data_IF_177051816798
#
_entry.id   IF_177051816798
#
_cell.length_a   1.000
_cell.length_b   1.000
_cell.length_c   1.000
_cell.angle_alpha   90.00
_cell.angle_beta   90.00
_cell.angle_gamma   90.00
#
_symmetry.space_group_name_H-M   'P 1'
#
loop_
_entity.id
_entity.type
_entity.pdbx_description
1 polymer ?
#
# COMPACT_ATOMS: atom_id res chain seq x y z
N UNK A 1 -11.97 -59.79 21.76
CA UNK A 1 -12.85 -60.89 22.21
C UNK A 1 -13.92 -60.38 23.44
N UNK A 2 -14.95 -59.09 23.13
CA UNK A 2 -15.96 -58.69 24.09
C UNK A 2 -17.15 -59.59 23.74
N UNK A 3 -17.69 -60.07 25.12
CA UNK A 3 -19.63 -59.80 24.71
C UNK A 3 -19.83 -59.49 25.83
N UNK A 4 -21.61 -59.31 26.44
CA UNK A 4 -21.56 -58.03 25.89
C UNK A 4 -22.84 -58.26 27.03
N UNK A 5 -24.30 -56.90 26.96
CA UNK A 5 -25.68 -56.86 27.66
C UNK A 5 -25.53 -55.90 28.48
N UNK A 6 -26.61 -55.08 28.32
CA UNK A 6 -28.14 -55.18 27.37
C UNK A 6 -28.65 -53.28 27.89
N UNK A 7 -29.59 -53.30 27.25
CA UNK A 7 -30.55 -52.39 27.65
C UNK A 7 -31.94 -53.07 28.45
N UNK A 8 -32.30 -52.45 29.02
CA UNK A 8 -33.47 -51.58 28.43
C UNK A 8 -33.94 -50.06 30.01
N UNK A 9 -34.39 -49.31 29.21
CA UNK A 9 -35.70 -48.50 29.76
C UNK A 9 -37.05 -49.05 30.87
N UNK A 10 -37.98 -48.83 31.80
CA UNK A 10 -38.78 -47.10 31.28
C UNK A 10 -39.48 -46.05 32.74
N UNK A 11 -39.96 -45.40 32.16
CA UNK A 11 -41.38 -45.51 32.49
C UNK A 11 -41.57 -44.14 33.57
N UNK A 12 -42.58 -43.18 33.38
CA UNK A 12 -42.91 -41.86 33.50
C UNK A 12 -44.01 -41.88 35.11
N UNK A 13 -44.40 -40.82 35.27
CA UNK A 13 -44.84 -40.24 36.11
C UNK A 13 -45.59 -39.04 36.23
N UNK A 14 -46.47 -38.85 36.16
CA UNK A 14 -47.50 -37.12 36.09
C UNK A 14 -47.93 -36.81 36.85
N UNK A 15 -47.87 -35.88 37.64
CA UNK A 15 -48.76 -35.15 38.18
C UNK A 15 -48.60 -33.17 38.40
N UNK A 16 -49.39 -32.29 37.47
CA UNK A 16 -50.45 -32.06 38.51
C UNK A 16 -50.32 -30.33 38.74
N UNK A 17 -50.99 -29.47 38.41
CA UNK A 17 -51.22 -28.61 39.25
C UNK A 17 -51.70 -27.09 39.04
N UNK A 18 -51.95 -26.87 37.80
CA UNK A 18 -53.13 -24.96 37.61
C UNK A 18 -52.06 -23.86 38.53
N UNK A 19 -52.83 -23.15 37.27
CA UNK A 19 -53.50 -21.25 37.16
C UNK A 19 -52.84 -20.56 36.91
N UNK A 20 -53.46 -19.94 36.09
CA UNK A 20 -53.44 -18.48 35.89
C UNK A 20 -52.89 -17.17 35.15
N UNK A 21 -52.30 -16.63 34.36
CA UNK A 21 -53.30 -15.82 33.01
C UNK A 21 -52.56 -15.06 32.20
N UNK A 22 -53.79 -14.70 31.35
CA UNK A 22 -53.68 -13.29 30.42
C UNK A 22 -53.22 -13.66 28.56
N UNK A 23 -53.79 -13.89 27.71
CA UNK A 23 -54.45 -12.98 26.94
C UNK A 23 -53.23 -12.35 25.90
N UNK A 24 -53.23 -12.55 24.56
CA UNK A 24 -54.29 -12.71 23.27
C UNK A 24 -53.33 -12.82 21.94
N UNK A 25 -53.65 -13.08 21.12
CA UNK A 25 -53.72 -14.21 20.00
C UNK A 25 -52.98 -14.33 18.83
N UNK A 26 -54.12 -15.65 17.96
CA UNK A 26 -52.81 -16.42 17.08
C UNK A 26 -52.41 -15.84 15.83
N UNK A 27 -51.77 -15.36 15.24
CA UNK A 27 -51.62 -14.75 13.89
C UNK A 27 -51.12 -16.03 12.65
N UNK A 28 -51.83 -15.40 11.34
CA UNK A 28 -52.12 -16.42 10.26
C UNK A 28 -51.08 -17.29 9.78
N UNK A 29 -51.50 -18.59 9.42
CA UNK A 29 -50.63 -19.51 8.66
C UNK A 29 -50.81 -18.95 7.28
N UNK A 30 -49.82 -18.44 6.30
CA UNK A 30 -49.42 -18.65 5.04
C UNK A 30 -48.97 -19.40 4.45
N UNK A 31 -49.90 -20.14 3.24
CA UNK A 31 -49.32 -20.86 2.68
C UNK A 31 -48.06 -20.88 1.65
N UNK A 32 -47.34 -21.96 1.49
CA UNK A 32 -45.83 -22.05 1.00
C UNK A 32 -46.17 -22.57 -0.71
N UNK A 33 -45.23 -21.70 -1.42
CA UNK A 33 -45.58 -22.37 -2.84
C UNK A 33 -43.75 -23.37 -2.97
N UNK A 34 -44.69 -24.45 -3.62
CA UNK A 34 -44.17 -25.57 -4.46
C UNK A 34 -42.62 -24.97 -4.96
N UNK A 35 -41.25 -25.32 -4.70
CA UNK A 35 -40.27 -24.89 -5.66
C UNK A 35 -39.81 -26.35 -6.30
N UNK A 36 -39.87 -26.17 -7.77
CA UNK A 36 -39.05 -27.43 -8.77
C UNK A 36 -38.16 -27.16 -8.79
N UNK A 37 -37.04 -27.77 -8.94
CA UNK A 37 -35.77 -28.09 -8.89
C UNK A 37 -34.56 -27.30 -9.73
N UNK A 38 -33.40 -26.81 -9.38
CA UNK A 38 -32.18 -26.75 -10.12
C UNK A 38 -31.33 -27.18 -9.27
N UNK A 39 -30.75 -28.69 -9.08
CA UNK A 39 -29.42 -28.49 -8.55
C UNK A 39 -28.07 -27.69 -9.08
N UNK A 40 -27.89 -26.77 -8.89
CA UNK A 40 -26.66 -25.73 -9.36
C UNK A 40 -26.02 -26.61 -7.48
N UNK A 41 -24.91 -26.79 -7.81
CA UNK A 41 -23.87 -26.64 -7.05
C UNK A 41 -24.03 -25.56 -5.49
N UNK A 42 -24.62 -26.22 -4.57
CA UNK A 42 -24.61 -25.28 -4.02
C UNK A 42 -23.13 -24.49 -3.28
N UNK A 43 -22.57 -23.80 -4.22
CA UNK A 43 -21.65 -22.46 -3.57
C UNK A 43 -21.48 -22.71 -2.12
N UNK A 44 -21.15 -23.66 -0.97
CA UNK A 44 -20.98 -23.95 0.21
C UNK A 44 -20.42 -22.69 0.61
N UNK A 45 -20.78 -22.12 1.61
CA UNK A 45 -20.06 -20.65 1.87
C UNK A 45 -20.56 -20.42 3.02
N UNK A 46 -19.37 -20.55 3.58
CA UNK A 46 -19.02 -20.48 5.22
C UNK A 46 -18.67 -19.22 6.07
N UNK A 47 -19.55 -18.36 6.20
CA UNK A 47 -19.30 -16.95 7.38
C UNK A 47 -18.36 -17.15 8.23
N UNK A 48 -17.30 -16.58 8.01
CA UNK A 48 -16.36 -16.32 9.06
C UNK A 48 -15.86 -15.27 9.79
N UNK A 49 -15.73 -15.07 10.84
CA UNK A 49 -15.61 -13.42 11.76
C UNK A 49 -14.10 -13.35 10.90
N UNK A 50 -14.10 -11.50 10.69
CA UNK A 50 -13.34 -11.17 9.89
C UNK A 50 -11.87 -11.69 10.80
N UNK A 51 -11.76 -11.43 12.09
CA UNK A 51 -10.73 -11.51 12.95
C UNK A 51 -10.02 -13.12 13.18
N UNK A 52 -10.80 -14.22 12.98
CA UNK A 52 -10.40 -15.41 12.90
C UNK A 52 -9.53 -15.36 11.76
N UNK A 53 -9.91 -14.62 10.40
CA UNK A 53 -9.07 -14.95 9.40
C UNK A 53 -7.86 -13.93 9.44
N UNK A 54 -7.94 -12.62 10.05
CA UNK A 54 -6.67 -11.88 10.42
C UNK A 54 -5.84 -12.84 11.45
N UNK A 55 -6.72 -13.49 12.42
CA UNK A 55 -5.51 -14.29 13.39
C UNK A 55 -4.85 -15.52 12.82
N UNK A 56 -5.64 -15.76 11.25
CA UNK A 56 -4.62 -16.92 10.39
C UNK A 56 -3.55 -16.26 9.54
N UNK A 57 -3.59 -15.26 8.89
CA UNK A 57 -2.96 -14.36 8.46
C UNK A 57 -1.61 -13.96 9.70
N UNK A 58 -1.61 -13.58 10.74
CA UNK A 58 -0.67 -13.66 11.58
C UNK A 58 0.02 -14.54 12.12
N UNK A 59 -0.51 -15.83 12.06
CA UNK A 59 -0.13 -17.01 12.55
C UNK A 59 0.92 -17.33 11.04
N UNK A 60 0.34 -17.23 10.14
CA UNK A 60 0.86 -17.89 8.52
C UNK A 60 2.45 -16.19 8.60
N UNK A 61 2.45 -15.21 8.98
CA UNK A 61 3.35 -14.37 9.12
C UNK A 61 4.61 -15.00 10.11
N UNK A 62 4.25 -15.77 11.56
CA UNK A 62 4.93 -15.78 12.63
C UNK A 62 5.46 -17.14 11.72
N UNK A 63 4.91 -18.00 11.21
CA UNK A 63 5.28 -19.39 10.37
C UNK A 63 6.10 -18.84 9.56
N UNK A 64 6.67 -17.49 8.68
CA UNK A 64 7.11 -17.33 8.12
C UNK A 64 8.64 -16.93 8.32
N UNK A 65 8.31 -16.32 9.24
CA UNK A 65 8.93 -15.68 10.14
C UNK A 65 10.31 -16.63 11.22
N UNK A 66 9.50 -17.48 11.74
CA UNK A 66 9.76 -19.01 12.18
C UNK A 66 10.96 -19.47 11.43
N UNK A 67 10.33 -19.86 10.09
CA UNK A 67 11.13 -20.29 8.84
C UNK A 67 12.62 -19.45 8.40
N UNK A 68 12.28 -18.48 8.67
CA UNK A 68 13.22 -17.58 7.60
C UNK A 68 14.27 -17.58 9.05
N UNK A 69 13.76 -17.85 9.90
CA UNK A 69 14.92 -17.75 11.42
C UNK A 69 15.53 -19.18 11.34
N UNK A 70 15.28 -20.36 11.07
CA UNK A 70 15.80 -21.76 11.10
C UNK A 70 16.45 -21.62 9.64
N UNK A 71 15.99 -21.03 8.52
CA UNK A 71 17.32 -20.89 7.95
C UNK A 71 18.27 -20.41 7.93
N UNK A 72 18.20 -19.13 8.64
CA UNK A 72 19.29 -18.08 8.89
C UNK A 72 20.25 -19.23 10.39
N UNK A 73 19.96 -19.66 10.72
CA UNK A 73 20.40 -20.37 12.06
C UNK A 73 20.79 -21.57 11.13
N UNK A 74 19.94 -22.43 9.97
CA UNK A 74 21.10 -23.16 9.32
C UNK A 74 22.07 -22.81 8.21
N UNK A 75 22.18 -21.37 7.85
CA UNK A 75 23.14 -20.79 6.96
C UNK A 75 24.51 -21.17 7.87
N UNK A 76 24.65 -21.45 9.28
CA UNK A 76 25.77 -21.25 9.62
C UNK A 76 26.31 -22.50 9.55
N UNK A 77 25.51 -23.84 9.09
CA UNK A 77 26.35 -25.12 9.44
C UNK A 77 26.68 -25.40 7.48
N UNK A 78 27.62 -26.33 7.59
CA UNK A 78 28.20 -26.56 6.22
C UNK A 78 27.30 -27.64 5.35
N UNK A 79 26.88 -26.98 4.35
CA UNK A 79 25.37 -27.98 3.31
C UNK A 79 25.95 -28.98 2.77
N UNK A 80 27.12 -29.38 2.83
CA UNK A 80 27.64 -30.77 1.78
C UNK A 80 27.27 -31.57 3.14
N UNK A 81 27.72 -31.00 4.63
CA UNK A 81 27.69 -32.55 5.72
C UNK A 81 26.02 -32.37 6.01
N UNK A 82 24.74 -31.40 5.69
CA UNK A 82 23.62 -31.13 6.26
C UNK A 82 22.98 -31.20 4.91
N UNK A 83 22.84 -31.78 4.02
CA UNK A 83 21.79 -31.38 3.22
C UNK A 83 20.63 -31.82 3.00
N UNK A 84 20.31 -33.26 3.60
CA UNK A 84 18.80 -33.27 4.25
C UNK A 84 18.48 -32.44 5.11
N UNK A 85 18.99 -31.52 6.04
CA UNK A 85 18.30 -30.23 6.35
C UNK A 85 18.13 -29.71 5.40
N UNK A 86 19.10 -29.32 4.73
CA UNK A 86 18.82 -28.14 3.80
C UNK A 86 17.80 -28.28 2.92
N UNK A 87 17.66 -29.72 2.48
CA UNK A 87 16.23 -30.16 1.49
C UNK A 87 14.90 -29.84 2.31
N UNK A 88 15.38 -30.68 3.49
CA UNK A 88 13.52 -30.47 4.29
C UNK A 88 13.62 -28.51 4.40
N UNK A 89 14.27 -27.74 4.75
CA UNK A 89 13.71 -26.58 4.86
C UNK A 89 13.71 -25.86 3.48
N UNK A 90 14.46 -26.53 2.02
CA UNK A 90 13.51 -26.24 1.37
C UNK A 90 11.76 -26.30 0.62
N UNK A 91 11.74 -27.75 1.27
CA UNK A 91 10.37 -28.42 1.48
C UNK A 91 9.35 -27.36 2.16
N UNK A 92 9.97 -26.66 3.33
CA UNK A 92 9.21 -26.29 4.28
C UNK A 92 8.59 -24.98 3.98
N UNK A 93 9.80 -24.33 3.23
CA UNK A 93 9.95 -22.89 2.94
C UNK A 93 8.81 -22.54 1.19
N UNK A 94 8.46 -24.23 0.66
CA UNK A 94 7.38 -24.27 -0.53
C UNK A 94 6.43 -24.47 0.11
N UNK A 95 6.00 -25.34 1.30
CA UNK A 95 4.72 -25.82 2.35
C UNK A 95 4.44 -24.05 2.62
N UNK A 96 5.16 -23.46 3.32
CA UNK A 96 4.83 -22.23 3.98
C UNK A 96 4.21 -20.86 2.85
N UNK A 97 4.91 -20.96 2.00
CA UNK A 97 4.44 -20.23 0.57
C UNK A 97 3.26 -20.21 -0.18
N UNK A 98 2.82 -22.11 -0.11
CA UNK A 98 1.45 -22.30 -0.42
C UNK A 98 0.73 -22.31 0.47
N UNK A 99 0.93 -22.48 1.99
CA UNK A 99 -0.10 -22.32 3.13
C UNK A 99 -0.75 -20.53 2.96
N UNK A 100 0.55 -19.86 2.49
CA UNK A 100 0.27 -18.11 2.57
C UNK A 100 -0.25 -17.71 1.66
N UNK A 101 -0.35 -18.78 0.21
CA UNK A 101 -1.08 -18.26 -0.41
C UNK A 101 -2.97 -18.71 -0.66
N UNK A 102 -2.64 -19.87 0.35
CA UNK A 102 -3.98 -20.45 0.39
C UNK A 102 -5.03 -19.87 1.21
N UNK A 103 -4.29 -19.09 2.37
CA UNK A 103 -5.13 -18.23 3.47
C UNK A 103 -5.28 -16.84 2.86
N UNK A 104 -4.46 -15.95 1.82
CA UNK A 104 -4.81 -15.45 1.39
C UNK A 104 -5.82 -15.28 0.41
N UNK A 105 -5.74 -16.22 -0.52
CA UNK A 105 -7.41 -16.25 -1.32
C UNK A 105 -8.73 -16.32 -0.05
N UNK A 106 -8.64 -17.05 0.50
CA UNK A 106 -9.75 -16.89 1.75
C UNK A 106 -10.40 -15.33 1.73
N UNK A 107 -9.28 -14.76 1.84
CA UNK A 107 -9.54 -13.23 1.88
C UNK A 107 -10.02 -12.02 1.14
N UNK A 108 -10.36 -13.03 -0.30
CA UNK A 108 -9.85 -12.43 -1.46
C UNK A 108 -11.51 -12.12 -2.27
N UNK A 109 -11.62 -10.65 -2.27
CA UNK A 109 -12.83 -10.31 -3.02
C UNK A 109 -12.60 -9.78 -4.61
N UNK A 110 -13.85 -10.05 -5.72
CA UNK A 110 -13.66 -9.76 -6.79
C UNK A 110 -13.97 -8.11 -7.07
N UNK A 111 -12.87 -7.47 -7.88
CA UNK A 111 -13.23 -6.21 -8.13
C UNK A 111 -14.40 -6.08 -8.81
N UNK A 112 -15.56 -6.41 -8.90
CA UNK A 112 -16.29 -6.04 -9.27
C UNK A 112 -17.63 -5.42 -7.79
N UNK A 113 -17.29 -5.34 -6.66
CA UNK A 113 -17.88 -5.09 -5.52
C UNK A 113 -17.46 -3.92 -5.39
N UNK A 114 -16.26 -2.90 -6.39
CA UNK A 114 -16.16 -2.17 -6.66
C UNK A 114 -16.32 -1.20 -7.71
N UNK A 115 -16.37 -2.06 -8.92
CA UNK A 115 -16.58 -1.51 -10.31
C UNK A 115 -18.34 -0.97 -10.19
N UNK A 116 -18.94 -2.18 -9.68
CA UNK A 116 -20.46 -1.83 -9.73
C UNK A 116 -21.05 -0.60 -8.76
N UNK A 117 -20.17 0.13 -8.53
CA UNK A 117 -20.51 1.27 -7.61
C UNK A 117 -20.20 2.83 -8.87
N UNK A 118 -19.19 2.72 -9.99
CA UNK A 118 -19.21 3.81 -10.70
C UNK A 118 -19.67 3.82 -11.81
N UNK A 119 -20.91 2.72 -12.47
CA UNK A 119 -21.79 3.43 -13.37
C UNK A 119 -22.84 4.60 -12.89
N UNK A 120 -23.85 4.44 -11.71
CA UNK A 120 -24.03 5.76 -10.96
C UNK A 120 -23.52 6.79 -11.12
N UNK A 121 -22.01 6.79 -10.03
CA UNK A 121 -21.29 7.94 -9.97
C UNK A 121 -20.93 8.95 -11.10
N UNK A 122 -20.67 8.02 -12.36
CA UNK A 122 -20.13 8.15 -13.99
C UNK A 122 -21.36 8.89 -14.33
N UNK A 123 -22.78 8.17 -14.26
CA UNK A 123 -23.99 8.66 -14.58
C UNK A 123 -24.12 10.62 -14.12
N UNK A 124 -24.50 10.15 -13.06
CA UNK A 124 -24.79 11.70 -11.64
C UNK A 124 -24.09 12.46 -12.48
N UNK A 125 -22.49 12.50 -12.34
CA UNK A 125 -21.43 13.51 -12.83
C UNK A 125 -21.44 13.96 -13.76
N UNK A 126 -21.49 13.10 -15.03
CA UNK A 126 -22.18 13.37 -16.53
C UNK A 126 -22.72 14.51 -16.40
N UNK A 127 -23.88 14.11 -16.13
CA UNK A 127 -25.36 14.74 -16.52
C UNK A 127 -25.38 16.20 -15.84
N UNK A 128 -24.31 16.33 -14.08
CA UNK A 128 -23.98 17.60 -14.01
C UNK A 128 -23.11 18.60 -14.96
N UNK A 129 -22.22 18.08 -15.57
CA UNK A 129 -21.54 18.78 -16.30
C UNK A 129 -21.86 19.06 -17.39
N UNK A 130 -22.92 17.91 -17.82
CA UNK A 130 -23.13 18.42 -19.39
C UNK A 130 -22.51 17.05 -20.60
N UNK A 131 -21.67 16.45 -19.99
CA UNK A 131 -21.00 15.20 -21.07
C UNK A 131 -21.62 13.76 -21.12
N UNK A 132 -21.67 13.99 -22.31
CA UNK A 132 -21.93 12.45 -22.57
C UNK A 132 -20.45 11.59 -22.58
N UNK A 133 -21.01 10.03 -21.65
CA UNK A 133 -19.40 9.09 -21.12
C UNK A 133 -20.19 7.80 -21.09
N UNK A 134 -19.46 6.72 -21.56
CA UNK A 134 -19.72 5.63 -21.26
C UNK A 134 -18.05 5.17 -20.11
N UNK A 135 -18.90 4.10 -19.71
CA UNK A 135 -18.00 3.77 -18.95
C UNK A 135 -17.93 2.02 -19.24
N UNK A 136 -16.86 1.61 -19.65
CA UNK A 136 -16.27 0.11 -19.71
C UNK A 136 -15.56 -0.07 -18.49
N UNK A 137 -15.88 -1.21 -18.27
CA UNK A 137 -15.39 -2.11 -17.14
C UNK A 137 -14.60 -3.58 -17.78
N UNK A 138 -13.21 -3.96 -17.14
CA UNK A 138 -12.38 -4.92 -17.91
C UNK A 138 -11.97 -5.62 -16.28
N UNK A 139 -11.77 -6.81 -16.52
CA UNK A 139 -11.56 -7.92 -15.21
C UNK A 139 -11.65 -7.55 -13.74
N UNK A 140 -13.57 -7.42 -14.05
CA UNK A 140 -14.41 -7.13 -13.06
C UNK A 140 -14.34 -8.55 -11.88
N UNK A 141 -13.85 -9.86 -12.53
CA UNK A 141 -13.78 -10.88 -11.86
C UNK A 141 -12.05 -10.89 -10.82
N UNK A 142 -11.58 -9.98 -11.28
CA UNK A 142 -10.03 -10.51 -10.63
C UNK A 142 -10.29 -9.74 -9.32
N UNK A 143 -9.54 -11.12 -8.37
CA UNK A 143 -9.23 -10.86 -6.92
C UNK A 143 -8.25 -9.95 -6.03
N UNK A 144 -8.70 -9.60 -5.60
CA UNK A 144 -8.41 -8.03 -4.42
C UNK A 144 -8.66 -8.65 -2.60
N UNK A 145 -7.44 -8.29 -2.01
CA UNK A 145 -7.79 -8.18 -0.38
C UNK A 145 -8.62 -7.20 -0.57
N UNK A 146 -9.92 -8.03 0.76
CA UNK A 146 -10.98 -7.29 0.97
C UNK A 146 -10.65 -5.48 1.89
N UNK A 147 -9.38 -5.87 2.70
CA UNK A 147 -8.67 -4.59 3.23
C UNK A 147 -7.94 -3.71 2.19
N UNK A 148 -7.92 -3.99 1.03
CA UNK A 148 -7.33 -3.09 -0.12
C UNK A 148 -8.31 -2.85 -0.98
N UNK A 149 -9.58 -3.35 -1.05
CA UNK A 149 -10.57 -2.81 -1.75
C UNK A 149 -11.52 -1.39 -0.95
N UNK A 150 -11.00 -1.51 0.46
CA UNK A 150 -12.13 -0.70 1.18
C UNK A 150 -10.93 0.12 1.11
N UNK A 151 -9.76 0.09 0.75
CA UNK A 151 -8.81 1.29 0.85
C UNK A 151 -8.78 1.66 -0.29
N UNK A 152 -8.74 1.04 -1.78
CA UNK A 152 -8.92 1.66 -3.26
C UNK A 152 -10.28 2.42 -4.05
N UNK A 153 -11.31 1.95 -2.81
CA UNK A 153 -12.26 2.87 -3.32
C UNK A 153 -12.29 4.21 -3.32
N UNK A 154 -11.54 4.74 -2.43
CA UNK A 154 -11.62 6.69 -2.33
C UNK A 154 -10.51 7.10 -3.35
N UNK A 155 -9.42 6.27 -3.76
CA UNK A 155 -8.05 6.86 -4.17
C UNK A 155 -9.14 7.02 -5.76
N UNK A 156 -10.00 5.39 -6.30
CA UNK A 156 -10.28 5.59 -7.90
C UNK A 156 -11.47 6.18 -7.97
N UNK A 157 -12.01 6.83 -7.18
CA UNK A 157 -13.47 7.49 -6.93
C UNK A 157 -12.75 9.10 -7.58
N UNK A 158 -11.33 9.51 -6.88
CA UNK A 158 -11.07 10.97 -7.53
C UNK A 158 -10.55 10.34 -8.86
N UNK A 159 -9.79 9.39 -8.54
CA UNK A 159 -9.53 9.18 -10.45
C UNK A 159 -10.53 9.21 -11.25
N UNK A 160 -11.71 8.48 -11.23
CA UNK A 160 -12.70 8.78 -11.82
C UNK A 160 -13.24 10.01 -12.12
N UNK A 161 -13.43 10.69 -10.97
CA UNK A 161 -13.98 12.61 -10.82
C UNK A 161 -13.00 13.23 -12.05
N UNK A 162 -11.82 12.77 -11.91
CA UNK A 162 -10.49 14.16 -12.94
C UNK A 162 -11.13 13.93 -13.87
N UNK A 163 -11.51 12.31 -14.18
CA UNK A 163 -11.29 11.89 -15.84
C UNK A 163 -12.47 12.59 -16.25
N UNK A 164 -13.64 12.72 -15.43
CA UNK A 164 -14.92 13.12 -15.83
C UNK A 164 -14.66 14.77 -16.03
N UNK A 165 -13.93 15.04 -14.90
CA UNK A 165 -14.15 16.90 -14.58
C UNK A 165 -13.17 17.50 -15.94
N UNK A 166 -11.86 17.06 -15.67
CA UNK A 166 -10.66 17.67 -16.26
C UNK A 166 -10.06 16.58 -17.77
N UNK A 167 -10.26 15.44 -17.50
CA UNK A 167 -9.72 14.64 -18.94
C UNK A 167 -10.56 14.79 -20.25
N UNK A 168 -12.20 14.10 -19.81
CA UNK A 168 -13.26 14.33 -20.66
C UNK A 168 -13.43 15.56 -21.32
N UNK A 169 -13.48 16.19 -22.52
CA UNK A 169 -14.19 17.22 -23.15
C UNK A 169 -15.46 17.24 -23.03
N UNK A 170 -16.27 18.50 -23.37
CA UNK A 170 -17.56 18.61 -23.40
C UNK A 170 -17.78 17.78 -25.22
N UNK A 171 -19.30 17.27 -25.54
CA UNK A 171 -19.74 16.73 -26.91
C UNK A 171 -19.33 17.83 -27.59
N UNK A 172 -19.34 19.12 -27.91
CA UNK A 172 -19.34 19.57 -28.82
C UNK A 172 -17.37 19.89 -28.97
N UNK A 173 -16.68 20.15 -27.92
CA UNK A 173 -15.25 20.54 -28.36
C UNK A 173 -14.46 19.15 -28.96
N UNK A 174 -15.11 17.96 -28.25
CA UNK A 174 -14.69 16.54 -29.19
C UNK A 174 -14.72 16.55 -30.28
N UNK A 175 -15.96 16.97 -31.14
CA UNK A 175 -16.54 17.19 -32.28
C UNK A 175 -15.42 17.71 -33.18
N UNK A 176 -15.29 19.38 -32.36
CA UNK A 176 -14.07 20.39 -32.91
C UNK A 176 -13.51 19.42 -33.01
N UNK A 177 -12.77 18.73 -32.06
CA UNK A 177 -11.52 17.94 -31.96
C UNK A 177 -11.69 16.67 -33.07
N UNK A 178 -12.55 16.34 -33.40
CA UNK A 178 -12.50 15.31 -34.67
C UNK A 178 -12.89 13.77 -33.64
N UNK A 179 -13.10 14.23 -33.17
CA UNK A 179 -13.36 12.84 -32.06
C UNK A 179 -15.27 12.25 -31.69
N UNK A 180 -15.06 11.08 -31.41
CA UNK A 180 -16.68 10.84 -30.66
C UNK A 180 -16.95 11.29 -29.70
N UNK A 181 -18.32 11.87 -30.10
CA UNK A 181 -19.01 12.83 -29.21
C UNK A 181 -19.41 12.37 -27.62
N UNK A 182 -19.56 10.85 -27.81
CA UNK A 182 -19.53 10.17 -26.58
C UNK A 182 -17.58 9.74 -26.07
N UNK A 183 -17.93 10.69 -24.65
CA UNK A 183 -16.41 10.14 -24.42
C UNK A 183 -16.32 8.56 -23.70
N UNK A 184 -15.15 7.91 -23.74
CA UNK A 184 -15.21 6.96 -22.86
C UNK A 184 -14.05 6.44 -21.90
N UNK A 185 -14.76 6.30 -20.76
CA UNK A 185 -14.01 5.89 -19.44
C UNK A 185 -13.89 4.28 -19.23
N UNK A 186 -12.59 3.76 -18.75
CA UNK A 186 -12.30 2.53 -19.01
C UNK A 186 -11.69 2.26 -17.86
N UNK A 187 -12.03 1.63 -16.95
CA UNK A 187 -11.75 0.60 -15.76
C UNK A 187 -11.09 -0.24 -16.07
N UNK A 188 -9.72 -0.82 -15.72
CA UNK A 188 -9.23 -2.11 -15.50
C UNK A 188 -8.85 -2.80 -14.38
N UNK A 189 -8.65 -4.11 -14.63
CA UNK A 189 -8.12 -4.07 -13.05
C UNK A 189 -7.76 -5.94 -14.02
N UNK A 190 -6.07 -6.33 -13.53
CA UNK A 190 -5.47 -7.69 -13.56
C UNK A 190 -4.44 -7.71 -12.97
N UNK A 191 -4.58 -9.38 -12.74
CA UNK A 191 -3.11 -10.01 -12.34
C UNK A 191 -1.82 -9.70 -13.04
N UNK A 192 -0.66 -8.84 -13.14
CA UNK A 192 0.66 -9.11 -13.65
C UNK A 192 1.80 -9.18 -12.60
N UNK A 193 2.40 -10.49 -13.00
CA UNK A 193 3.81 -10.32 -12.23
C UNK A 193 3.66 -10.36 -10.56
N UNK A 194 2.89 -10.97 -10.19
CA UNK A 194 2.11 -10.88 -8.17
C UNK A 194 1.76 -9.82 -7.98
N UNK A 195 1.47 -8.79 -8.60
CA UNK A 195 0.91 -7.46 -8.73
C UNK A 195 -0.51 -7.73 -8.96
N UNK A 196 -1.88 -6.94 -8.09
CA UNK A 196 -2.61 -6.41 -8.87
C UNK A 196 -2.47 -5.09 -9.64
N UNK A 197 -3.08 -4.79 -11.03
CA UNK A 197 -2.42 -3.92 -11.91
C UNK A 197 -4.27 -3.13 -12.25
N UNK A 198 -4.25 -2.01 -11.46
CA UNK A 198 -5.80 -1.57 -11.82
C UNK A 198 -5.01 -0.13 -12.81
N UNK A 199 -6.19 -0.06 -14.19
CA UNK A 199 -5.87 1.40 -14.33
C UNK A 199 -7.19 2.13 -14.49
N UNK A 200 -7.03 3.59 -14.48
CA UNK A 200 -7.88 3.98 -14.97
C UNK A 200 -7.42 5.21 -15.83
N UNK A 201 -8.59 5.19 -17.13
CA UNK A 201 -8.33 5.29 -18.52
C UNK A 201 -9.37 6.35 -18.97
N UNK A 202 -8.60 7.28 -19.50
CA UNK A 202 -9.91 8.17 -20.44
C UNK A 202 -9.64 8.44 -22.11
N UNK A 203 -10.19 8.95 -23.03
CA UNK A 203 -10.08 9.41 -23.91
C UNK A 203 -9.96 10.83 -24.14
N UNK A 204 -9.75 11.38 -23.61
CA UNK A 204 -10.15 13.39 -22.62
C UNK A 204 -8.61 13.65 -24.02
N UNK A 205 -8.79 15.01 -23.54
CA UNK A 205 -7.98 16.16 -23.75
C UNK A 205 -6.14 15.66 -23.73
N UNK A 206 -6.02 14.83 -22.41
CA UNK A 206 -4.64 14.37 -21.88
C UNK A 206 -4.60 15.29 -21.16
N UNK A 207 -2.96 15.23 -20.60
CA UNK A 207 -2.56 16.76 -19.66
C UNK A 207 -1.66 17.37 -20.53
N UNK A 208 -1.74 18.39 -19.99
CA UNK A 208 -1.10 19.51 -20.84
C UNK A 208 0.47 19.72 -19.97
N UNK A 209 1.48 19.51 -20.38
CA UNK A 209 2.75 19.46 -20.15
C UNK A 209 2.63 21.50 -20.11
N UNK A 210 2.66 21.99 -21.06
CA UNK A 210 3.16 23.40 -20.79
C UNK A 210 2.46 24.27 -19.60
N UNK A 211 0.99 24.03 -19.13
CA UNK A 211 0.13 24.53 -18.00
C UNK A 211 1.34 23.85 -16.76
N UNK A 212 1.16 22.61 -17.01
CA UNK A 212 1.85 21.63 -14.95
C UNK A 212 3.02 22.73 -15.37
N UNK A 213 4.13 22.97 -16.30
CA UNK A 213 5.88 23.78 -16.38
C UNK A 213 5.12 24.93 -15.65
N UNK A 214 4.32 25.77 -16.18
CA UNK A 214 4.13 27.20 -15.81
C UNK A 214 3.43 27.05 -14.44
N UNK A 215 2.59 26.28 -13.62
CA UNK A 215 2.34 26.06 -12.53
C UNK A 215 3.20 25.66 -11.55
N UNK A 216 4.28 25.27 -11.91
CA UNK A 216 5.25 24.25 -11.17
C UNK A 216 6.14 25.58 -11.35
N UNK A 217 6.56 26.59 -12.11
CA UNK A 217 7.42 27.62 -12.05
C UNK A 217 7.17 28.54 -10.95
N UNK A 218 5.62 28.76 -11.27
CA UNK A 218 4.58 29.79 -10.15
C UNK A 218 4.84 29.29 -9.00
N UNK A 219 5.03 27.80 -9.12
CA UNK A 219 5.21 27.62 -7.12
C UNK A 219 6.36 27.36 -6.75
N UNK A 220 7.67 28.26 -7.31
CA UNK A 220 8.89 27.68 -7.10
C UNK A 220 9.50 26.75 -7.23
N UNK A 221 8.96 25.33 -7.81
CA UNK A 221 9.43 24.19 -8.15
C UNK A 221 10.98 24.16 -9.27
N UNK A 222 11.74 23.54 -9.25
CA UNK A 222 12.41 23.39 -9.68
C UNK A 222 12.35 22.82 -11.05
N UNK A 223 12.28 23.38 -11.75
CA UNK A 223 11.84 22.98 -13.63
C UNK A 223 12.60 23.07 -14.29
N UNK A 224 13.04 22.12 -15.54
CA UNK A 224 14.03 22.10 -16.02
C UNK A 224 13.10 22.13 -17.61
N UNK A 225 13.58 22.42 -18.87
CA UNK A 225 13.35 22.46 -20.19
C UNK A 225 13.83 20.93 -20.63
N UNK A 226 14.82 20.21 -20.37
CA UNK A 226 15.02 19.22 -20.10
C UNK A 226 14.45 17.74 -19.45
N UNK A 227 13.32 18.22 -18.53
CA UNK A 227 12.72 16.72 -18.27
C UNK A 227 11.51 16.39 -18.95
N UNK A 228 11.36 14.96 -18.48
CA UNK A 228 10.74 14.24 -19.38
C UNK A 228 9.24 14.38 -19.50
N UNK A 229 8.64 13.70 -20.07
CA UNK A 229 6.72 13.79 -19.92
C UNK A 229 6.63 13.09 -18.57
N UNK A 230 7.24 11.78 -17.88
CA UNK A 230 6.87 11.38 -16.57
C UNK A 230 7.06 11.85 -15.81
N UNK A 231 8.75 12.46 -15.72
CA UNK A 231 8.83 13.47 -14.64
C UNK A 231 7.83 14.91 -14.70
N UNK A 232 7.66 15.39 -15.85
CA UNK A 232 6.29 16.07 -15.41
C UNK A 232 5.05 15.85 -15.25
N UNK A 233 4.61 14.81 -15.24
CA UNK A 233 3.56 14.18 -14.70
C UNK A 233 3.69 13.89 -13.29
N UNK A 234 5.21 13.12 -12.74
CA UNK A 234 4.72 13.11 -11.12
C UNK A 234 4.72 14.79 -10.81
N UNK A 235 4.87 15.78 -11.29
CA UNK A 235 4.60 16.63 -10.48
C UNK A 235 3.45 17.44 -10.23
N UNK A 236 2.40 16.77 -10.63
CA UNK A 236 0.98 16.67 -10.20
C UNK A 236 0.75 15.94 -8.87
N UNK A 237 1.46 14.79 -8.12
CA UNK A 237 1.28 14.31 -6.89
C UNK A 237 1.80 15.49 -5.94
N UNK A 238 2.61 16.56 -6.28
CA UNK A 238 3.06 17.67 -4.88
C UNK A 238 1.76 17.97 -4.20
N UNK A 239 2.15 17.94 -2.90
CA UNK A 239 1.24 18.57 -2.15
C UNK A 239 0.78 20.34 -2.59
N UNK A 240 -0.38 20.50 -2.49
CA UNK A 240 -1.07 21.81 -3.26
C UNK A 240 -0.63 21.79 -4.46
N UNK A 241 -0.18 20.91 -5.10
CA UNK A 241 -0.56 20.78 -6.98
C UNK A 241 -1.56 20.93 -7.35
N UNK A 242 -2.39 21.85 -7.92
CA UNK A 242 -3.48 21.65 -8.70
C UNK A 242 -3.42 23.01 -9.61
N UNK A 243 -3.70 22.25 -11.19
CA UNK A 243 -3.94 23.27 -12.38
C UNK A 243 -5.68 24.08 -12.50
N UNK A 244 -6.18 24.06 -11.38
CA UNK A 244 -7.61 24.63 -10.91
C UNK A 244 -7.19 26.18 -10.76
N UNK A 245 -7.58 26.88 -11.26
CA UNK A 245 -7.47 28.81 -11.52
C UNK A 245 -8.63 28.98 -10.05
N UNK A 246 -9.98 27.87 -9.98
CA UNK A 246 -10.93 28.18 -8.64
C UNK A 246 -10.83 27.01 -7.77
N UNK A 247 -11.06 27.49 -6.63
CA UNK A 247 -11.27 26.29 -5.52
C UNK A 247 -12.91 25.82 -6.05
N UNK A 248 -13.40 24.76 -6.02
CA UNK A 248 -14.52 24.15 -6.55
C UNK A 248 -15.15 23.66 -5.50
N UNK A 249 -16.01 23.94 -4.96
CA UNK A 249 -17.19 23.51 -3.81
C UNK A 249 -16.88 21.79 -3.79
N UNK A 250 -16.37 20.67 -4.54
CA UNK A 250 -16.32 19.51 -4.83
C UNK A 250 -15.10 19.58 -4.56
N UNK A 251 -13.70 20.19 -4.17
CA UNK A 251 -12.57 19.57 -4.04
C UNK A 251 -12.61 20.41 -2.41
N UNK A 252 -13.23 20.72 -1.79
CA UNK A 252 -13.33 21.47 -0.55
C UNK A 252 -13.31 20.37 0.57
N UNK A 253 -12.59 19.11 0.81
CA UNK A 253 -12.50 17.69 1.78
C UNK A 253 -10.80 17.67 1.70
N UNK A 254 -9.94 18.39 1.07
CA UNK A 254 -8.47 18.36 0.81
C UNK A 254 -7.62 17.14 0.29
N UNK A 255 -8.76 16.63 -0.58
CA UNK A 255 -8.18 15.50 -1.35
C UNK A 255 -7.84 15.93 -2.67
N UNK A 256 -6.00 16.14 -3.01
CA UNK A 256 -5.53 16.10 -4.11
C UNK A 256 -4.99 15.15 -4.50
N UNK A 257 -4.26 14.96 -5.89
CA UNK A 257 -3.23 13.77 -6.24
C UNK A 257 -2.67 13.45 -5.19
N UNK A 258 -1.71 14.32 -4.34
CA UNK A 258 -0.94 14.01 -3.45
C UNK A 258 -1.55 13.16 -2.03
N UNK A 259 -2.61 13.34 -2.13
CA UNK A 259 -3.39 12.24 -1.18
C UNK A 259 -3.52 10.63 -1.82
N UNK A 260 -4.23 10.77 -2.85
CA UNK A 260 -4.43 9.39 -3.94
C UNK A 260 -2.82 8.93 -3.73
N UNK A 261 -1.27 9.46 -4.30
CA UNK A 261 -0.70 8.77 -4.02
C UNK A 261 0.09 8.31 -2.56
N UNK A 262 -0.11 9.15 -1.75
CA UNK A 262 -0.34 8.54 -0.31
C UNK A 262 -0.88 7.82 -0.35
N UNK A 263 -2.25 7.46 -0.37
CA UNK A 263 -3.00 5.96 0.46
C UNK A 263 -2.54 5.26 -0.53
N UNK A 264 -2.03 5.30 -1.54
CA UNK A 264 -1.62 4.11 -2.48
C UNK A 264 -0.21 3.56 -1.85
N UNK A 265 0.47 4.34 -1.84
CA UNK A 265 1.79 4.43 -1.05
C UNK A 265 1.61 3.53 0.26
N UNK A 266 0.55 3.89 1.05
CA UNK A 266 0.61 3.52 2.06
C UNK A 266 -0.40 2.02 2.26
N UNK A 267 -0.94 1.63 1.01
CA UNK A 267 -0.93 0.09 0.61
C UNK A 267 0.08 -0.68 -0.21
N UNK A 268 1.45 -0.42 0.00
CA UNK A 268 2.25 -0.70 0.04
C UNK A 268 2.75 -0.50 -2.08
N UNK A 269 1.53 -0.07 -2.79
CA UNK A 269 1.97 0.41 -4.05
C UNK A 269 2.45 1.22 -4.62
N UNK A 270 2.55 1.71 -6.17
CA UNK A 270 2.78 2.48 -6.43
C UNK A 270 1.53 2.93 -7.92
N UNK A 271 1.96 4.36 -7.92
CA UNK A 271 1.04 4.91 -9.16
C UNK A 271 1.63 5.48 -10.39
N UNK A 272 1.15 5.24 -11.45
CA UNK A 272 2.59 5.98 -12.82
C UNK A 272 0.94 6.52 -13.50
N UNK A 273 1.92 7.27 -14.14
CA UNK A 273 0.53 8.17 -14.76
C UNK A 273 1.46 8.00 -16.51
N UNK A 274 0.51 7.65 -17.68
CA UNK A 274 0.69 7.59 -18.77
C UNK A 274 -0.26 8.92 -19.63
N UNK A 275 0.47 9.66 -20.57
CA UNK A 275 -0.54 10.72 -21.21
C UNK A 275 0.17 11.01 -22.35
N UNK A 276 -1.05 10.97 -23.55
CA UNK A 276 -0.46 11.68 -24.52
C UNK A 276 -1.43 12.72 -25.04
N UNK A 277 -1.43 14.32 -25.45
CA UNK A 277 -2.29 15.58 -25.51
C UNK A 277 -3.13 15.01 -26.80
N UNK A 278 -4.36 15.19 -26.42
CA UNK A 278 -5.74 15.00 -27.61
C UNK A 278 -5.76 13.17 -27.73
N UNK A 279 -5.47 12.25 -26.84
CA UNK A 279 -5.37 11.36 -27.03
C UNK A 279 -6.08 10.32 -25.69
N UNK A 280 -5.91 11.45 -24.47
CA UNK A 280 -6.05 11.08 -23.06
C UNK A 280 -5.09 10.70 -22.14
N UNK A 281 -5.64 10.13 -21.52
CA UNK A 281 -4.85 10.00 -20.01
C UNK A 281 -5.44 8.46 -19.36
N UNK A 282 -4.03 7.45 -19.00
CA UNK A 282 -4.17 6.03 -18.34
C UNK A 282 -3.38 6.48 -17.39
N UNK A 283 -4.01 6.64 -15.91
CA UNK A 283 -3.59 6.32 -14.51
C UNK A 283 -3.36 4.85 -14.42
N UNK A 284 -2.26 4.55 -13.91
CA UNK A 284 -1.76 3.05 -13.36
C UNK A 284 -1.70 2.64 -11.88
N UNK A 285 -2.09 1.99 -11.41
CA UNK A 285 -2.08 1.81 -9.86
C UNK A 285 -2.00 0.38 -9.91
N UNK A 286 -0.57 -0.13 -9.11
CA UNK A 286 0.37 -1.25 -9.09
C UNK A 286 0.25 -1.08 -7.88
N UNK A 287 -0.22 -2.28 -7.12
CA UNK A 287 -0.59 -3.12 -5.59
C UNK A 287 -0.09 -4.42 -5.81
N UNK A 288 0.93 -4.76 -4.45
CA UNK A 288 1.27 -6.25 -4.15
C UNK A 288 0.44 -7.17 -3.63
N UNK A 289 -0.15 -8.46 -3.75
CA UNK A 289 -0.95 -9.38 -3.62
C UNK A 289 -0.90 -9.79 -2.71
N UNK A 290 0.50 -9.90 -1.82
CA UNK A 290 1.15 -10.11 -0.65
C UNK A 290 0.33 -9.20 0.44
N UNK A 291 0.44 -9.93 1.96
CA UNK A 291 0.81 -9.36 2.99
C UNK A 291 2.07 -7.94 3.02
N UNK A 292 1.52 -6.84 4.03
CA UNK A 292 3.16 -5.76 3.53
C UNK A 292 4.23 -6.45 4.17
N UNK A 293 4.73 -6.77 2.85
CA UNK A 293 6.38 -7.30 2.15
C UNK A 293 7.09 -6.09 1.70
N UNK A 294 8.04 -5.53 2.83
CA UNK A 294 9.02 -4.97 2.31
C UNK A 294 10.09 -5.27 1.49
N UNK A 295 10.67 -4.82 0.70
CA UNK A 295 12.28 -4.56 -0.15
C UNK A 295 12.54 -4.06 1.16
N UNK A 296 13.39 -4.15 2.06
CA UNK A 296 14.43 -3.26 3.06
C UNK A 296 16.27 -3.74 3.00
N UNK A 297 16.73 -2.15 2.75
CA UNK A 297 17.65 -2.17 3.25
C UNK A 297 18.49 -2.19 4.56
N UNK A 298 18.75 -3.80 5.09
CA UNK A 298 18.98 -3.40 6.34
C UNK A 298 20.64 -3.02 6.69
N UNK A 299 20.50 -1.61 7.20
CA UNK A 299 21.45 -1.29 8.44
C UNK A 299 21.51 -1.21 9.43
N UNK A 300 22.77 -1.29 10.33
CA UNK A 300 22.88 -1.40 11.77
C UNK A 300 23.42 -0.14 12.21
N UNK A 301 23.32 0.43 13.03
CA UNK A 301 23.70 1.70 14.03
C UNK A 301 23.83 1.37 15.32
N UNK A 302 25.18 0.93 15.74
CA UNK A 302 25.63 0.47 17.34
C UNK A 302 24.92 -0.61 17.45
N UNK A 303 24.35 -1.43 18.48
CA UNK A 303 24.02 -2.88 18.45
C UNK A 303 22.64 -2.69 17.90
N UNK A 304 21.43 -1.57 17.04
CA UNK A 304 20.88 -1.44 16.86
C UNK A 304 20.72 -1.95 15.01
N UNK A 305 19.21 -2.83 14.63
CA UNK A 305 19.31 -2.79 13.12
C UNK A 305 18.05 -2.49 12.86
N UNK A 306 18.28 -1.51 11.79
CA UNK A 306 16.82 -0.30 11.03
C UNK A 306 16.82 -1.10 10.10
N UNK A 307 15.69 -0.82 8.98
CA UNK A 307 15.19 -0.99 7.75
C UNK A 307 15.03 -0.20 7.03
N UNK A 308 15.73 0.57 6.11
CA UNK A 308 15.12 1.48 4.98
C UNK A 308 14.95 0.87 3.76
N UNK A 309 13.30 1.46 3.58
CA UNK A 309 12.79 0.99 2.07
C UNK A 309 13.55 1.35 0.96
N UNK A 310 13.67 -0.11 0.11
CA UNK A 310 14.68 0.10 -0.92
C UNK A 310 14.50 1.18 -2.08
N UNK A 311 12.71 1.71 -2.16
CA UNK A 311 12.81 2.29 -2.85
C UNK A 311 13.24 4.31 -3.06
N UNK A 312 13.29 4.22 -1.79
CA UNK A 312 14.05 5.40 -1.23
C UNK A 312 15.93 5.56 -0.88
N UNK A 313 16.75 4.39 -1.06
CA UNK A 313 17.81 4.15 -1.46
C UNK A 313 18.23 4.36 -3.06
N UNK A 314 19.20 5.24 -2.75
CA UNK A 314 19.58 5.51 -4.55
C UNK A 314 21.14 5.11 -4.63
N UNK A 315 22.09 5.35 -3.74
CA UNK A 315 23.07 4.71 -3.48
C UNK A 315 23.83 4.65 -2.42
N UNK A 316 24.47 4.05 -1.88
CA UNK A 316 25.81 3.86 -0.40
C UNK A 316 27.40 4.39 -0.98
N UNK A 317 27.87 4.86 0.08
CA UNK A 317 29.08 5.23 0.07
C UNK A 317 29.70 5.05 0.90
N UNK A 318 31.50 4.98 1.50
CA UNK A 318 32.01 5.42 2.51
C UNK A 318 32.62 7.39 2.15
N UNK A 319 32.43 7.91 2.69
CA UNK A 319 32.84 9.43 2.64
C UNK A 319 34.57 9.60 3.16
N UNK A 320 34.99 10.49 2.48
CA UNK A 320 36.54 10.54 2.65
C UNK A 320 36.08 12.06 3.63
N UNK A 321 36.90 12.53 4.19
CA UNK A 321 37.19 13.12 5.49
C UNK A 321 36.97 14.64 4.66
N UNK A 322 37.18 14.64 3.49
CA UNK A 322 37.55 16.22 2.62
C UNK A 322 36.12 16.31 2.24
N UNK A 323 35.40 15.39 1.76
CA UNK A 323 33.61 15.43 1.47
C UNK A 323 33.27 15.75 2.57
N UNK A 324 33.59 15.83 3.65
CA UNK A 324 32.52 16.36 5.26
C UNK A 324 32.93 17.73 5.16
N UNK A 325 31.83 19.02 5.07
CA UNK A 325 32.02 19.54 5.91
C UNK A 325 30.97 20.52 6.90
N UNK A 326 31.32 21.15 7.66
CA UNK A 326 30.06 21.41 8.29
C UNK A 326 29.71 22.88 8.00
N UNK A 327 28.03 23.25 8.04
CA UNK A 327 27.48 24.37 7.42
C UNK A 327 27.26 25.18 8.52
N UNK A 328 27.60 26.67 9.13
CA UNK A 328 27.23 27.26 10.21
C UNK A 328 25.76 27.12 9.96
N UNK A 329 24.96 26.90 11.04
CA UNK A 329 23.73 26.77 10.81
C UNK A 329 22.61 25.39 10.65
N UNK A 330 22.98 24.72 9.39
CA UNK A 330 22.85 23.54 8.49
C UNK A 330 22.68 22.26 9.19
N UNK A 331 24.24 22.22 10.48
CA UNK A 331 24.66 20.77 10.17
C UNK A 331 25.88 20.55 9.87
N UNK A 332 26.11 19.14 9.23
CA UNK A 332 27.27 18.66 8.41
C UNK A 332 26.56 18.35 7.12
N UNK A 333 27.40 18.73 5.59
CA UNK A 333 26.95 18.19 4.77
C UNK A 333 28.11 17.35 4.55
N UNK A 334 27.60 16.75 3.05
CA UNK A 334 28.51 15.93 2.22
C UNK A 334 28.75 15.87 1.02
N UNK A 335 29.89 16.02 0.54
CA UNK A 335 30.16 16.58 -1.14
C UNK A 335 30.09 15.34 -2.10
N UNK A 336 29.44 14.98 -2.58
CA UNK A 336 29.10 13.75 -3.94
C UNK A 336 28.59 14.00 -4.76
N UNK A 337 29.78 13.71 -5.54
CA UNK A 337 29.85 13.81 -7.02
C UNK A 337 29.78 15.59 -7.56
N UNK A 338 30.13 16.50 -6.39
CA UNK A 338 29.98 17.50 -7.02
C UNK A 338 28.88 18.36 -6.05
N UNK A 339 27.81 17.45 -5.14
CA UNK A 339 26.68 18.06 -4.85
C UNK A 339 26.60 17.85 -3.34
N UNK A 340 26.27 19.39 -2.75
CA UNK A 340 26.25 18.77 -1.18
C UNK A 340 25.22 18.21 -0.91
N UNK A 341 25.18 17.26 0.04
CA UNK A 341 24.01 16.72 0.16
C UNK A 341 23.82 17.15 2.00
N UNK A 342 22.69 17.16 2.35
CA UNK A 342 22.81 17.70 4.13
C UNK A 342 22.83 15.79 4.61
N UNK A 343 23.66 16.20 5.76
CA UNK A 343 23.78 14.49 6.53
C UNK A 343 23.01 14.39 7.70
N UNK A 344 22.32 13.33 7.57
CA UNK A 344 21.68 13.26 8.85
C UNK A 344 22.04 12.15 9.48
N UNK A 345 22.50 11.96 10.46
CA UNK A 345 22.67 11.19 11.56
C UNK A 345 21.86 10.07 12.04
N UNK A 346 21.82 8.60 11.94
CA UNK A 346 20.88 7.77 11.96
C UNK A 346 20.59 7.71 13.37
N UNK A 347 21.79 7.47 13.83
CA UNK A 347 21.77 7.66 15.54
C UNK A 347 21.42 8.41 16.39
N UNK A 348 21.55 10.03 16.19
CA UNK A 348 21.14 11.24 16.57
C UNK A 348 19.42 11.07 16.54
N UNK A 349 19.02 10.46 15.43
CA UNK A 349 17.94 10.60 15.25
C UNK A 349 17.23 9.78 16.11
N UNK A 350 17.02 8.63 16.58
CA UNK A 350 16.69 7.43 16.95
C UNK A 350 17.51 7.42 18.64
N UNK A 351 17.97 8.15 19.01
CA UNK A 351 18.82 7.80 20.18
C UNK A 351 19.73 6.68 20.57
N UNK A 352 20.28 6.50 20.09
CA UNK A 352 21.22 5.53 19.93
C UNK A 352 22.47 4.97 20.71
N UNK A 353 22.91 4.67 21.11
CA UNK A 353 23.83 4.52 21.60
C UNK A 353 25.08 3.49 21.22
N UNK A 354 26.80 3.79 21.35
CA UNK A 354 27.85 3.24 21.14
C UNK A 354 27.65 3.07 19.13
N UNK A 355 26.98 3.92 18.35
CA UNK A 355 27.22 4.51 17.11
C UNK A 355 28.47 4.87 16.76
N UNK A 356 29.00 4.68 15.09
CA UNK A 356 29.75 5.61 15.12
C UNK A 356 29.96 6.98 14.70
N UNK A 357 30.54 7.61 15.34
CA UNK A 357 30.22 9.42 15.67
C UNK A 357 31.05 9.37 14.51
N UNK A 358 31.83 9.49 14.00
CA UNK A 358 33.06 9.72 12.90
C UNK A 358 32.44 9.41 11.56
N UNK A 359 31.58 10.12 10.34
CA UNK A 359 30.98 9.58 9.25
C UNK A 359 32.05 8.78 8.16
N UNK A 360 33.48 8.95 8.89
CA UNK A 360 34.49 8.48 7.96
C UNK A 360 34.69 6.45 7.70
N UNK A 361 34.32 6.72 9.72
CA UNK A 361 33.92 5.26 9.77
C UNK A 361 32.80 4.37 9.38
N UNK A 362 31.86 5.18 8.96
CA UNK A 362 30.80 4.64 8.89
C UNK A 362 30.25 4.32 7.24
N UNK A 363 29.06 4.37 6.59
CA UNK A 363 28.50 4.44 5.22
C UNK A 363 27.58 4.94 5.34
N UNK A 364 27.63 6.20 4.59
CA UNK A 364 26.56 6.90 3.97
C UNK A 364 25.74 6.73 2.97
N UNK A 365 24.21 6.07 3.34
CA UNK A 365 23.18 5.97 2.02
C UNK A 365 22.21 7.12 1.84
N UNK A 366 22.70 7.56 0.48
CA UNK A 366 21.96 8.49 -0.29
C UNK A 366 20.41 8.29 -0.69
N UNK A 367 19.67 9.05 -0.09
CA UNK A 367 18.47 8.51 0.25
C UNK A 367 17.40 9.69 -0.53
N UNK A 368 16.87 9.51 -1.35
CA UNK A 368 15.85 10.66 -2.18
C UNK A 368 14.13 10.29 -1.72
N UNK A 369 14.13 11.25 -1.00
CA UNK A 369 11.99 11.54 -0.34
C UNK A 369 11.61 12.53 -0.78
N UNK A 370 10.64 12.77 -1.56
CA UNK A 370 9.84 14.41 -2.00
C UNK A 370 10.56 14.82 -3.17
N UNK A 371 11.12 14.48 -3.94
CA UNK A 371 11.87 15.07 -4.78
C UNK A 371 13.82 15.45 -4.38
N UNK A 372 13.79 15.87 -3.17
CA UNK A 372 15.01 16.18 -2.32
C UNK A 372 15.98 14.60 -1.84
N UNK A 373 17.47 14.75 -1.92
CA UNK A 373 18.42 14.23 -2.11
C UNK A 373 18.99 14.47 -0.36
N UNK A 374 19.21 14.00 0.25
CA UNK A 374 20.23 13.55 1.40
C UNK A 374 21.20 12.35 1.65
N UNK A 375 21.52 12.49 2.87
CA UNK A 375 23.16 10.97 3.22
C UNK A 375 22.77 10.94 4.87
N UNK A 376 22.23 9.94 4.74
CA UNK A 376 22.22 8.98 5.83
C UNK A 376 22.96 8.29 6.56
N UNK A 377 24.33 8.68 7.58
CA UNK A 377 24.80 7.85 7.98
C UNK A 377 24.43 6.66 8.89
N UNK A 378 24.87 5.45 8.56
CA UNK A 378 24.59 4.35 9.26
C UNK A 378 26.43 3.94 9.56
N UNK A 379 26.36 2.79 10.43
CA UNK A 379 27.56 2.05 10.78
C UNK A 379 28.10 0.79 9.89
N UNK A 380 26.97 0.09 9.15
CA UNK A 380 27.43 -1.03 8.01
C UNK A 380 25.97 -1.32 7.73
N UNK A 381 26.25 -1.69 6.61
CA UNK A 381 25.12 -2.18 6.17
C UNK A 381 24.91 -3.80 5.82
N UNK A 382 24.21 -4.42 6.38
CA UNK A 382 23.97 -6.04 6.35
C UNK A 382 23.55 -6.50 5.62
N UNK A 383 22.71 -6.10 4.81
CA UNK A 383 22.55 -6.33 3.37
C UNK A 383 20.50 -6.11 2.70
N UNK A 384 20.61 -6.65 1.85
CA UNK A 384 19.13 -6.38 0.86
C UNK A 384 18.06 -7.71 1.37
N UNK A 385 17.04 -7.88 2.06
CA UNK A 385 16.26 -8.58 2.00
C UNK A 385 14.05 -8.07 2.33
N UNK A 386 13.76 -9.20 2.03
CA UNK A 386 12.34 -8.65 1.86
C UNK A 386 11.74 -9.22 3.70
N UNK A 387 11.45 -8.18 3.99
CA UNK A 387 10.58 -8.28 5.62
C UNK A 387 9.24 -7.66 5.37
N UNK A 388 8.57 -8.67 6.34
CA UNK A 388 7.13 -8.96 6.89
C UNK A 388 6.78 -7.29 7.89
N UNK A 389 6.25 -6.23 7.41
CA UNK A 389 5.50 -5.31 7.54
C UNK A 389 4.47 -5.92 8.96
N UNK A 390 5.23 -5.26 10.02
CA UNK A 390 4.19 -4.85 11.40
C UNK A 390 3.75 -4.23 11.15
N UNK A 391 2.30 -3.76 11.49
CA UNK A 391 1.71 -2.32 11.97
C UNK A 391 2.24 -2.66 13.90
N UNK A 392 2.50 -1.16 13.98
CA UNK A 392 3.05 -0.85 15.52
C UNK A 392 1.60 -0.13 16.40
N UNK A 393 0.66 0.11 15.85
CA UNK A 393 -0.74 0.32 16.20
C UNK A 393 -1.33 0.55 17.58
N UNK A 394 -0.99 -0.91 17.87
CA UNK A 394 -1.80 -1.79 19.23
C UNK A 394 -1.43 -1.28 20.57
N UNK A 395 0.24 -0.88 20.47
CA UNK A 395 0.91 -0.95 21.40
C UNK A 395 1.64 0.29 21.45
N UNK A 396 2.11 1.08 21.12
CA UNK A 396 2.96 2.27 20.67
C UNK A 396 2.17 3.38 20.43
N UNK A 397 2.92 4.44 21.05
CA UNK A 397 2.12 5.79 20.26
C UNK A 397 3.58 5.67 18.82
N UNK A 398 2.63 6.50 17.69
CA UNK A 398 3.37 6.79 16.88
C UNK A 398 4.75 7.39 17.19
N UNK A 399 5.82 6.71 16.80
CA UNK A 399 7.17 7.35 16.63
C UNK A 399 7.53 8.15 15.85
N UNK A 400 8.16 9.41 15.70
CA UNK A 400 8.19 10.10 14.96
C UNK A 400 9.43 9.64 13.96
N UNK A 401 9.78 8.99 12.48
CA UNK A 401 10.66 8.74 12.16
C UNK A 401 10.52 7.22 11.46
N UNK A 402 9.83 6.53 12.13
CA UNK A 402 9.18 4.98 12.27
C UNK A 402 7.90 5.01 11.49
N UNK A 403 7.60 4.26 10.08
CA UNK A 403 6.60 3.62 9.65
C UNK A 403 6.33 2.75 10.16
N UNK A 404 6.52 1.38 10.80
CA UNK A 404 6.33 0.19 11.08
C UNK A 404 7.42 -0.63 11.64
N UNK A 405 7.33 -1.62 11.83
CA UNK A 405 8.68 -2.27 12.48
C UNK A 405 8.31 -3.88 11.94
N UNK A 406 9.89 -4.39 11.93
CA UNK A 406 9.36 -6.07 11.70
C UNK A 406 10.25 -6.58 12.32
N UNK A 407 10.20 -8.55 12.38
CA UNK A 407 11.02 -9.68 13.18
C UNK A 407 11.87 -9.85 12.10
N UNK A 408 13.53 -9.70 12.35
CA UNK A 408 14.51 -10.38 11.35
C UNK A 408 14.58 -11.96 12.08
N UNK A 409 15.16 -12.28 10.82
CA UNK A 409 15.72 -13.75 10.74
C UNK A 409 16.45 -14.20 12.68
N UNK A 410 17.06 -13.82 12.65
CA UNK A 410 17.39 -14.09 14.36
C UNK A 410 16.49 -13.75 15.78
N UNK A 411 15.22 -13.34 14.93
CA UNK A 411 14.03 -13.30 16.11
C UNK A 411 14.32 -11.98 16.64
N UNK A 412 15.38 -11.18 16.34
CA UNK A 412 15.50 -9.73 17.03
C UNK A 412 13.98 -8.79 16.21
N UNK A 413 13.50 -7.91 16.35
CA UNK A 413 13.09 -6.86 16.14
C UNK A 413 13.71 -5.91 15.40
N UNK A 414 13.50 -5.43 14.16
CA UNK A 414 14.09 -4.23 12.91
C UNK A 414 12.91 -3.06 13.32
N UNK A 415 13.35 -1.77 13.10
CA UNK A 415 12.26 -0.82 12.76
C UNK A 415 12.81 -0.04 11.69
N UNK A 416 11.18 0.07 11.08
CA UNK A 416 11.24 0.46 9.05
C UNK A 416 11.22 2.06 9.08
N UNK A 417 12.26 2.98 8.57
CA UNK A 417 12.78 4.09 8.89
C UNK A 417 11.66 4.78 7.80
N UNK A 418 11.12 5.48 8.57
CA UNK A 418 9.95 6.20 7.40
C UNK A 418 11.32 7.84 7.11
N UNK A 419 11.79 7.75 5.88
CA UNK A 419 12.64 8.70 5.23
C UNK A 419 11.84 10.10 4.76
N UNK A 420 10.66 10.15 4.55
CA UNK A 420 9.97 11.89 4.51
C UNK A 420 9.74 12.31 6.03
N UNK A 421 9.58 11.69 7.11
CA UNK A 421 9.40 12.14 8.17
C UNK A 421 10.75 12.59 8.89
N UNK A 422 12.06 11.80 8.75
CA UNK A 422 13.21 11.66 9.08
C UNK A 422 13.93 13.20 7.65
N UNK A 423 13.41 13.14 6.98
CA UNK A 423 14.04 14.33 6.23
C UNK A 423 13.02 15.78 6.60
N UNK A 424 12.41 15.97 7.42
CA UNK A 424 11.45 16.88 7.59
C UNK A 424 11.81 16.95 8.92
N UNK A 425 12.05 16.21 9.87
CA UNK A 425 12.11 16.16 11.17
C UNK A 425 13.77 17.56 11.64
N UNK A 426 14.83 17.25 10.35
CA UNK A 426 16.02 17.97 10.64
C UNK A 426 15.62 20.19 10.39
N UNK A 427 14.53 19.89 10.08
CA UNK A 427 13.60 22.02 9.64
C UNK A 427 13.61 22.12 11.26
N UNK A 428 13.02 21.37 11.49
CA UNK A 428 12.18 22.15 13.07
C UNK A 428 13.45 22.31 14.18
N UNK A 429 14.74 21.10 14.18
CA UNK A 429 16.38 21.35 15.06
C UNK A 429 17.00 22.84 14.16
N UNK A 430 17.04 23.09 13.02
CA UNK A 430 17.29 23.92 12.83
C UNK A 430 16.78 25.52 12.91
N UNK A 431 15.25 25.17 12.45
CA UNK A 431 14.73 26.46 12.94
C UNK A 431 14.32 26.89 14.71
N UNK A 432 14.83 26.09 15.39
CA UNK A 432 14.06 26.35 17.06
C UNK A 432 15.07 27.09 17.99
N UNK A 433 16.92 27.45 16.80
CA UNK A 433 17.63 28.01 17.17
C UNK A 433 17.26 29.47 17.13
N UNK A 434 16.41 29.99 16.38
CA UNK A 434 16.35 31.67 16.18
C UNK A 434 15.26 31.88 16.39
N UNK A 435 14.82 31.88 17.63
CA UNK A 435 14.17 32.47 18.43
C UNK A 435 14.52 32.22 20.08
#
# INVERSE_FOLDING_TARGET
MLPPSAAPAPSAGASAGNGGGAHHPPEKRAAAPAAGGNAGHENSSIRVGVEKVDQLINLVGELVITQAMLAQTASSLDPMLHDRLFNGMGQLERNARDLQEAVMSIRMMPMDYVFSRFPRLVRDLAGKLGKQIELVTFGQATELDKSLIERIIDPLTHLVRNSLDHGIETSEARLAAGKDPVGQLVLSAAHQGGNIVIEVSDDGAGLRREKILAKAQQQGLPVSDSMTDEEVWQLIFMPGFSTAEAVTDVSGRGVGMDVVKRNIQQMGGHVEILSTRGKGTTIRIVLPLTLAILDGMSVKVGPEIFILPLNFVMESLQPRRDDIRAVTGEGQVVLVRGEYLPLVELYRAFDVPDARHDPTQGIIVILQAEGRRFALLVDELVGQQQVVVKNLETNYRRIHGISAATIMGDGSVALIVDVAALQRGQRSSAATIFN
#
